data_IF_883621303707
#
_entry.id   IF_883621303707
#
_cell.length_a   1.000
_cell.length_b   1.000
_cell.length_c   1.000
_cell.angle_alpha   90.00
_cell.angle_beta   90.00
_cell.angle_gamma   90.00
#
_symmetry.space_group_name_H-M   'P 1'
#
loop_
_entity.id
_entity.type
_entity.pdbx_description
1 polymer ?
#
# COMPACT_ATOMS: atom_id res chain seq x y z
N UNK A 1 2.50 -17.00 27.74
CA UNK A 1 1.24 -16.79 26.72
C UNK A 1 1.63 -16.85 25.30
N UNK A 2 0.81 -17.49 24.84
CA UNK A 2 0.97 -18.53 23.62
C UNK A 2 0.47 -17.14 22.77
N UNK A 3 -0.30 -15.97 22.85
CA UNK A 3 -0.72 -15.06 22.42
C UNK A 3 0.04 -14.47 21.91
N UNK A 4 1.36 -13.88 22.61
CA UNK A 4 2.29 -13.00 22.25
C UNK A 4 3.65 -13.21 21.32
N UNK A 5 3.53 -14.91 21.56
CA UNK A 5 4.78 -15.60 20.72
C UNK A 5 4.11 -16.32 19.48
N UNK A 6 3.10 -16.75 19.17
CA UNK A 6 2.60 -17.35 18.08
C UNK A 6 1.83 -16.38 17.36
N UNK A 7 0.87 -16.34 17.87
CA UNK A 7 -0.61 -15.33 17.35
C UNK A 7 -0.11 -13.83 17.06
N UNK A 8 1.18 -13.52 17.46
CA UNK A 8 1.32 -12.01 17.25
C UNK A 8 2.09 -12.00 15.93
N UNK A 9 3.03 -12.40 16.16
CA UNK A 9 3.85 -12.75 14.94
C UNK A 9 3.47 -13.46 13.33
N UNK A 10 2.69 -14.10 13.44
CA UNK A 10 1.79 -14.81 12.33
C UNK A 10 0.67 -13.68 11.76
N UNK A 11 0.39 -12.54 12.82
CA UNK A 11 -1.14 -11.98 12.63
C UNK A 11 -0.05 -10.34 12.31
N UNK A 12 0.95 -10.29 12.68
CA UNK A 12 2.15 -8.94 12.43
C UNK A 12 2.16 -8.14 10.86
N UNK A 13 2.19 -9.48 9.80
CA UNK A 13 2.43 -8.49 8.61
C UNK A 13 1.13 -8.40 7.87
N UNK A 14 0.01 -8.67 8.56
CA UNK A 14 -1.20 -8.30 8.34
C UNK A 14 -1.44 -7.06 9.24
N UNK A 15 -1.26 -6.79 10.77
CA UNK A 15 -1.65 -5.65 11.53
C UNK A 15 -0.68 -4.44 10.75
N UNK A 16 0.58 -4.45 10.65
CA UNK A 16 0.76 -3.66 9.97
C UNK A 16 0.54 -3.25 8.57
N UNK A 17 0.03 -4.00 7.64
CA UNK A 17 -0.85 -3.63 6.34
C UNK A 17 -2.16 -2.91 7.06
N UNK A 18 -2.64 -3.30 7.94
CA UNK A 18 -4.13 -2.76 8.47
C UNK A 18 -3.38 -1.20 9.14
N UNK A 19 -2.35 -1.06 9.54
CA UNK A 19 -2.15 0.04 10.51
C UNK A 19 -1.51 0.77 9.57
N UNK A 20 -0.86 0.48 8.02
CA UNK A 20 -1.10 1.69 6.97
C UNK A 20 -2.00 1.68 6.60
N UNK A 21 -2.95 1.28 6.43
CA UNK A 21 -4.11 1.13 5.57
C UNK A 21 -5.42 2.23 6.48
N UNK A 22 -5.46 1.72 7.88
CA UNK A 22 -6.33 2.79 8.94
C UNK A 22 -5.53 4.39 8.78
N UNK A 23 -4.51 4.24 8.51
CA UNK A 23 -3.56 6.04 8.68
C UNK A 23 -3.80 6.44 7.52
N UNK A 24 -3.59 5.58 6.68
CA UNK A 24 -3.98 6.27 5.13
C UNK A 24 -5.35 6.71 5.27
N UNK A 25 -6.60 6.07 5.90
CA UNK A 25 -7.79 6.38 5.38
C UNK A 25 -8.18 7.57 6.20
N UNK A 26 -7.31 7.41 7.85
CA UNK A 26 -7.82 8.91 8.44
C UNK A 26 -6.91 10.31 8.40
N UNK A 27 -5.63 10.19 7.08
CA UNK A 27 -4.89 10.98 7.02
C UNK A 27 -6.28 11.95 6.01
N UNK A 28 -7.03 11.04 4.79
CA UNK A 28 -8.25 11.45 4.40
C UNK A 28 -9.20 11.71 4.26
N UNK A 29 -9.17 11.77 5.48
CA UNK A 29 -10.41 12.37 6.52
C UNK A 29 -10.69 13.55 6.64
N UNK A 30 -10.54 14.16 5.93
CA UNK A 30 -10.06 16.11 6.06
C UNK A 30 -11.28 16.86 6.99
N UNK A 31 -12.65 16.11 6.51
CA UNK A 31 -14.16 16.22 6.94
C UNK A 31 -14.16 16.59 8.17
N UNK A 32 -13.79 15.52 9.05
CA UNK A 32 -13.77 15.39 10.30
C UNK A 32 -12.91 16.37 11.22
N UNK A 33 -11.40 16.84 10.79
CA UNK A 33 -10.28 17.20 11.22
C UNK A 33 -11.02 18.79 10.95
N UNK A 34 -11.56 18.83 9.94
CA UNK A 34 -11.98 20.82 9.80
C UNK A 34 -12.93 21.05 11.46
N UNK A 35 -13.79 19.78 11.28
CA UNK A 35 -15.35 20.40 12.43
C UNK A 35 -14.77 20.23 13.94
N UNK A 36 -13.29 19.58 13.85
CA UNK A 36 -13.02 19.47 15.03
C UNK A 36 -11.52 20.51 15.18
N UNK A 37 -11.04 21.15 14.53
CA UNK A 37 -9.85 21.53 14.52
C UNK A 37 -10.31 23.36 14.94
N UNK A 38 -9.38 23.65 16.16
CA UNK A 38 -9.90 24.48 16.71
C UNK A 38 -8.05 25.77 16.48
N UNK A 39 -8.25 27.51 16.13
CA UNK A 39 -7.28 28.08 15.78
C UNK A 39 -5.87 27.86 16.37
N UNK A 40 -5.83 26.92 17.49
CA UNK A 40 -4.24 26.27 18.18
C UNK A 40 -3.88 25.01 17.43
N UNK A 41 -4.83 23.95 16.68
CA UNK A 41 -4.82 23.31 16.70
C UNK A 41 -4.62 22.65 14.69
N UNK A 42 -4.19 22.93 14.11
CA UNK A 42 -4.49 22.71 12.56
C UNK A 42 -3.46 21.49 12.25
N UNK A 43 -4.65 20.44 11.52
CA UNK A 43 -3.64 19.65 11.06
C UNK A 43 -3.48 19.79 9.78
N UNK A 44 -2.51 18.63 9.45
CA UNK A 44 -1.58 19.09 7.63
C UNK A 44 -2.74 19.07 6.57
N UNK A 45 -3.76 18.18 6.81
CA UNK A 45 -5.08 18.92 5.46
C UNK A 45 -5.61 19.64 5.67
N UNK A 46 -5.96 20.29 7.16
CA UNK A 46 -6.79 21.61 7.42
C UNK A 46 -5.93 22.59 6.61
N UNK A 47 -4.86 22.45 7.12
CA UNK A 47 -3.75 23.66 6.74
C UNK A 47 -4.23 24.10 5.44
N UNK A 48 -3.52 22.69 4.64
CA UNK A 48 -3.55 22.70 2.80
C UNK A 48 -4.93 23.49 2.62
N UNK A 49 -6.11 23.28 3.03
CA UNK A 49 -7.70 23.80 2.73
C UNK A 49 -7.84 25.11 2.88
N UNK A 50 -7.41 25.41 4.20
CA UNK A 50 -7.61 26.78 4.83
C UNK A 50 -6.60 28.10 4.00
N UNK A 51 -5.52 27.36 3.47
CA UNK A 51 -4.38 28.13 2.16
C UNK A 51 -4.99 28.17 1.18
N UNK A 52 -5.77 27.58 0.58
CA UNK A 52 -6.56 27.60 -0.65
C UNK A 52 -7.88 28.61 -0.32
N UNK A 53 -8.68 28.44 0.66
CA UNK A 53 -9.44 29.32 0.95
C UNK A 53 -9.61 30.45 1.41
N UNK A 54 -8.42 31.04 2.14
CA UNK A 54 -8.05 32.34 2.56
C UNK A 54 -7.09 33.30 1.96
N UNK A 55 -6.03 32.74 1.08
CA UNK A 55 -4.73 33.42 0.32
C UNK A 55 -4.50 32.09 -1.02
N UNK A 56 -4.30 32.58 -1.84
CA UNK A 56 -3.91 31.47 -2.85
C UNK A 56 -1.99 31.52 -2.27
N UNK A 57 -1.59 31.06 -1.70
CA UNK A 57 -0.11 31.01 -1.15
C UNK A 57 0.81 30.18 -1.43
N UNK A 58 1.46 30.66 -2.63
CA UNK A 58 2.55 29.11 -3.80
C UNK A 58 2.83 28.24 -2.28
N UNK A 59 3.03 28.09 -1.61
CA UNK A 59 3.09 26.68 -0.23
C UNK A 59 2.70 26.01 -0.32
N UNK A 60 1.34 26.09 -0.68
CA UNK A 60 0.35 24.60 -0.99
C UNK A 60 0.03 24.22 -1.99
N UNK A 61 0.69 24.55 -3.05
CA UNK A 61 0.50 24.08 -4.38
C UNK A 61 2.38 23.04 -4.08
N UNK A 62 3.30 23.64 -3.24
CA UNK A 62 4.31 22.93 -3.42
C UNK A 62 4.35 21.80 -2.42
N UNK A 63 3.41 21.74 -1.46
CA UNK A 63 3.02 20.72 -0.33
C UNK A 63 1.91 19.82 -1.23
N UNK A 64 0.76 20.21 -2.09
CA UNK A 64 0.52 19.05 -3.11
C UNK A 64 1.10 18.21 -3.78
N UNK A 65 2.66 19.15 -4.45
CA UNK A 65 3.34 18.43 -5.69
C UNK A 65 4.21 17.06 -4.58
N UNK A 66 4.60 17.69 -3.47
CA UNK A 66 5.38 16.73 -2.38
C UNK A 66 4.35 15.60 -1.91
N UNK A 67 3.33 15.58 -1.62
CA UNK A 67 2.26 14.65 -1.31
C UNK A 67 1.78 13.34 -2.76
N UNK A 68 2.13 14.14 -3.82
CA UNK A 68 1.66 13.47 -5.00
C UNK A 68 3.13 12.62 -5.07
N UNK A 69 4.26 13.45 -5.19
CA UNK A 69 5.26 12.69 -5.67
C UNK A 69 5.35 11.37 -4.41
N UNK A 70 4.78 11.40 -3.11
CA UNK A 70 5.23 10.36 -2.20
C UNK A 70 4.48 9.51 -2.64
N UNK A 71 2.91 9.71 -2.55
CA UNK A 71 2.29 8.72 -3.05
C UNK A 71 2.54 8.16 -4.67
N UNK A 72 3.34 8.67 -5.53
CA UNK A 72 3.67 7.92 -6.42
C UNK A 72 4.80 6.76 -6.37
N UNK A 73 6.12 6.96 -4.90
CA UNK A 73 7.13 6.38 -5.12
C UNK A 73 6.57 5.35 -3.69
N UNK A 74 5.82 5.25 -2.79
CA UNK A 74 5.17 4.28 -2.19
C UNK A 74 4.56 3.70 -3.65
N UNK A 75 3.36 3.63 -4.40
CA UNK A 75 2.94 2.87 -5.38
C UNK A 75 4.11 2.18 -6.24
N UNK A 76 5.48 2.93 -6.40
CA UNK A 76 6.56 2.29 -7.12
C UNK A 76 7.20 1.60 -6.46
N UNK A 77 7.64 1.59 -5.51
CA UNK A 77 7.86 0.60 -4.31
C UNK A 77 7.07 -0.81 -4.44
N UNK A 78 6.02 -0.61 -3.55
CA UNK A 78 5.10 -1.89 -3.65
C UNK A 78 5.29 -2.34 -5.47
N UNK A 79 4.96 -1.43 -6.82
CA UNK A 79 5.74 -2.14 -7.79
C UNK A 79 6.61 -3.26 -8.33
N UNK A 80 7.72 -2.28 -7.54
CA UNK A 80 9.08 -2.79 -7.87
C UNK A 80 9.21 -4.09 -7.12
N UNK A 81 8.59 -4.52 -5.66
CA UNK A 81 8.82 -5.76 -4.62
C UNK A 81 8.00 -6.76 -5.48
N UNK A 82 6.61 -6.38 -6.18
CA UNK A 82 6.33 -7.71 -6.77
C UNK A 82 6.54 -7.48 -8.25
N UNK A 83 7.47 -6.48 -8.91
CA UNK A 83 8.52 -6.91 -10.38
C UNK A 83 9.72 -8.25 -9.53
N UNK A 84 10.04 -7.94 -8.35
CA UNK A 84 11.07 -9.02 -8.60
C UNK A 84 10.57 -10.03 -7.84
N UNK A 85 9.53 -10.09 -7.56
CA UNK A 85 8.48 -11.63 -6.59
C UNK A 85 8.36 -12.50 -7.89
N UNK A 86 7.72 -11.92 -9.21
CA UNK A 86 7.29 -12.52 -9.99
C UNK A 86 7.93 -13.86 -11.10
N UNK A 87 9.26 -13.45 -10.74
CA UNK A 87 10.05 -14.39 -11.17
C UNK A 87 10.44 -15.72 -10.94
N UNK A 88 9.28 -16.33 -9.55
CA UNK A 88 9.20 -17.71 -9.11
C UNK A 88 8.22 -18.49 -9.73
N UNK A 89 7.16 -17.98 -10.97
CA UNK A 89 6.30 -19.05 -11.56
C UNK A 89 6.50 -19.63 -12.55
N UNK A 90 7.14 -18.78 -13.07
CA UNK A 90 7.84 -19.64 -14.75
C UNK A 90 8.44 -21.06 -14.80
N UNK A 91 8.79 -21.08 -13.51
CA UNK A 91 9.65 -22.79 -12.86
C UNK A 91 8.82 -23.93 -12.88
N UNK A 92 7.55 -23.23 -12.38
CA UNK A 92 6.56 -24.56 -12.14
C UNK A 92 5.68 -24.71 -13.50
N UNK A 93 5.44 -23.91 -14.27
CA UNK A 93 4.82 -24.22 -15.36
C UNK A 93 5.65 -25.54 -16.60
N UNK A 94 7.20 -24.84 -16.69
CA UNK A 94 7.94 -25.61 -17.50
C UNK A 94 8.09 -26.85 -16.49
N UNK A 95 7.82 -27.57 -15.60
CA UNK A 95 7.62 -28.69 -14.92
C UNK A 95 6.42 -29.40 -15.30
N UNK A 96 5.41 -28.73 -15.03
CA UNK A 96 4.02 -29.40 -15.18
C UNK A 96 3.95 -29.74 -17.06
N UNK A 97 5.01 -28.88 -17.76
CA UNK A 97 4.95 -29.32 -18.98
C UNK A 97 5.55 -30.36 -19.71
N UNK A 98 6.91 -30.51 -18.89
CA UNK A 98 7.57 -32.08 -18.94
C UNK A 98 6.67 -32.85 -17.93
N UNK A 99 6.08 -33.17 -16.97
CA UNK A 99 5.16 -34.38 -16.37
C UNK A 99 4.57 -34.76 -17.51
N UNK A 100 3.53 -33.25 -17.98
CA UNK A 100 2.05 -33.85 -18.86
C UNK A 100 2.52 -34.20 -20.13
N UNK A 101 3.92 -34.11 -20.40
CA UNK A 101 4.40 -35.14 -22.18
C UNK A 101 4.65 -36.25 -21.79
N UNK A 102 5.03 -36.70 -20.23
CA UNK A 102 5.06 -38.19 -20.04
C UNK A 102 4.44 -38.68 -19.61
N UNK A 103 2.91 -39.50 -20.47
CA UNK A 103 2.11 -39.96 -20.80
C UNK A 103 2.35 -41.00 -21.50
N UNK A 104 3.46 -42.25 -21.38
CA UNK A 104 3.52 -43.39 -22.47
C UNK A 104 2.20 -44.14 -22.47
N UNK A 105 1.15 -43.57 -23.33
CA UNK A 105 0.18 -44.07 -23.57
C UNK A 105 0.16 -44.85 -24.73
N UNK A 106 1.15 -44.58 -25.26
CA UNK A 106 1.27 -45.07 -27.10
C UNK A 106 1.33 -46.86 -26.74
N UNK A 107 0.87 -47.75 -26.36
CA UNK A 107 0.58 -48.83 -26.24
C UNK A 107 -0.40 -49.41 -26.79
N UNK A 108 -0.20 -50.25 -27.88
CA UNK A 108 -0.69 -50.53 -29.01
C UNK A 108 -2.27 -50.89 -28.62
N UNK A 109 -3.06 -50.58 -29.69
CA UNK A 109 -4.40 -51.32 -30.35
C UNK A 109 -4.69 -50.42 -31.68
#
# INVERSE_FOLDING_TARGET
>A
TIARRITFPLAAPGMIAAAVFSFITSFDEFYISQFLSSVNTVTLPVQVYNSLTFEIDPSVTAVSAILIAFAILALGLVALVRWIGTGRQESLLSVENTVGVANPGGEAV
#
